data_IF_600936865235
#
_entry.id   IF_600936865235
#
_cell.length_a   1.000
_cell.length_b   1.000
_cell.length_c   1.000
_cell.angle_alpha   90.00
_cell.angle_beta   90.00
_cell.angle_gamma   90.00
#
_symmetry.space_group_name_H-M   'P 1'
#
loop_
_entity.id
_entity.type
_entity.pdbx_description
1 polymer ?
#
# COMPACT_ATOMS: atom_id res chain seq x y z
N UNK A 1 16.54 10.78 7.48
CA UNK A 1 16.53 9.33 6.51
C UNK A 1 14.84 8.87 7.46
N UNK A 2 14.09 9.25 6.33
CA UNK A 2 12.66 8.13 6.77
C UNK A 2 12.69 6.79 7.00
N UNK A 3 11.81 6.93 7.74
CA UNK A 3 11.93 5.44 7.91
C UNK A 3 10.14 4.40 7.74
N UNK A 4 10.53 3.06 7.18
CA UNK A 4 9.00 2.71 6.61
C UNK A 4 8.76 1.90 7.76
N UNK A 5 7.77 1.37 8.37
CA UNK A 5 7.08 0.91 9.19
C UNK A 5 5.99 -0.23 8.31
N UNK A 6 5.90 -1.50 8.27
CA UNK A 6 5.23 -2.10 7.73
C UNK A 6 4.88 -3.63 8.79
N UNK A 7 4.17 -3.91 9.08
CA UNK A 7 3.67 -4.71 10.48
C UNK A 7 4.35 -4.56 11.76
N UNK A 8 5.07 -4.95 12.25
CA UNK A 8 6.18 -4.72 12.97
C UNK A 8 7.30 -4.07 12.68
N UNK A 9 8.23 -4.31 11.58
CA UNK A 9 9.10 -4.19 10.75
C UNK A 9 9.24 -2.59 10.87
N UNK A 10 10.51 -2.19 10.95
CA UNK A 10 11.14 -0.59 10.74
C UNK A 10 12.24 -0.64 9.63
N UNK A 11 12.20 -0.15 8.54
CA UNK A 11 12.67 0.03 7.32
C UNK A 11 13.30 1.40 6.97
N UNK A 12 14.51 1.68 7.64
CA UNK A 12 15.27 2.80 7.20
C UNK A 12 15.56 2.75 5.45
N UNK A 13 14.97 4.13 5.05
CA UNK A 13 15.44 4.52 3.48
C UNK A 13 16.01 5.64 3.10
N UNK A 14 16.45 6.33 2.16
CA UNK A 14 16.84 6.94 1.57
C UNK A 14 15.79 8.01 1.42
N UNK A 15 16.06 9.68 1.41
CA UNK A 15 14.62 10.82 1.19
C UNK A 15 13.92 10.06 -0.63
N UNK A 16 13.02 10.48 -0.96
CA UNK A 16 12.88 10.38 -2.02
C UNK A 16 12.60 8.66 -2.30
N UNK A 17 13.30 7.62 -2.12
CA UNK A 17 13.05 6.70 -2.21
C UNK A 17 11.34 6.11 -2.48
N UNK A 18 11.28 5.57 -3.81
CA UNK A 18 10.53 4.29 -4.28
C UNK A 18 9.53 3.76 -2.80
N UNK A 19 8.42 3.96 -2.92
CA UNK A 19 7.92 2.58 -1.70
C UNK A 19 8.25 1.69 -1.77
N UNK A 20 7.98 1.02 -2.64
CA UNK A 20 7.63 -0.52 -3.80
C UNK A 20 9.47 -1.07 -3.36
N UNK A 21 10.27 0.01 -3.67
CA UNK A 21 11.60 -0.80 -3.71
C UNK A 21 11.95 -1.03 -2.38
N UNK A 22 11.83 -0.11 -1.52
CA UNK A 22 12.25 0.04 -0.21
C UNK A 22 11.61 -1.06 0.45
N UNK A 23 10.58 -1.62 0.05
CA UNK A 23 9.26 -2.61 0.67
C UNK A 23 9.99 -3.83 -0.11
N UNK A 24 10.23 -4.11 -0.77
CA UNK A 24 11.43 -5.39 -1.75
C UNK A 24 12.57 -5.71 -1.65
N UNK A 25 13.20 -4.26 -1.15
CA UNK A 25 14.84 -5.00 -0.58
C UNK A 25 14.15 -5.31 0.62
N UNK A 26 13.64 -4.98 1.29
CA UNK A 26 13.40 -5.77 2.84
C UNK A 26 12.56 -6.81 3.29
N UNK A 27 12.52 -7.50 1.66
CA UNK A 27 11.50 -8.99 1.45
C UNK A 27 10.34 -8.65 2.04
N UNK A 28 10.25 -7.55 1.83
CA UNK A 28 8.78 -7.04 2.36
C UNK A 28 8.05 -6.72 0.64
N UNK A 29 6.53 -8.07 0.06
CA UNK A 29 6.10 -7.69 -1.02
C UNK A 29 4.77 -6.51 -0.74
N UNK A 30 4.85 -5.51 -1.54
CA UNK A 30 3.61 -5.07 -1.73
C UNK A 30 2.65 -5.61 -2.43
N UNK A 31 2.62 -6.77 -3.06
CA UNK A 31 1.69 -7.68 -3.66
C UNK A 31 1.44 -8.68 -3.31
N UNK A 32 -0.05 -9.35 -3.17
CA UNK A 32 -0.48 -10.10 -3.22
C UNK A 32 -0.22 -11.82 -3.69
N UNK A 33 0.18 -12.58 -3.28
CA UNK A 33 -0.18 -13.94 -3.86
C UNK A 33 0.67 -14.23 -5.15
N UNK A 34 0.18 -14.20 -6.33
CA UNK A 34 0.71 -14.41 -7.75
C UNK A 34 1.25 -13.27 -8.51
N UNK A 35 0.49 -12.08 -7.79
CA UNK A 35 0.78 -10.93 -8.25
C UNK A 35 2.76 -10.44 -7.75
N UNK A 36 2.70 -10.90 -7.21
CA UNK A 36 3.99 -10.63 -6.44
C UNK A 36 5.24 -11.17 -7.92
N UNK A 37 4.92 -11.90 -8.89
CA UNK A 37 5.46 -12.19 -9.85
C UNK A 37 4.83 -11.78 -11.36
N UNK A 38 3.61 -11.38 -11.21
CA UNK A 38 2.84 -10.96 -12.81
C UNK A 38 2.68 -9.71 -12.50
N UNK A 39 3.28 -9.00 -11.30
CA UNK A 39 2.62 -7.07 -11.29
C UNK A 39 3.48 -6.73 -12.97
N UNK A 40 3.01 -5.32 -12.61
CA UNK A 40 3.99 -4.38 -13.96
C UNK A 40 5.10 -3.72 -13.26
N UNK A 41 5.76 -3.85 -12.31
CA UNK A 41 7.07 -3.54 -12.03
C UNK A 41 7.53 -2.59 -11.94
N UNK A 42 6.01 -1.55 -11.28
CA UNK A 42 6.00 -0.21 -11.13
C UNK A 42 5.82 0.72 -12.10
N UNK A 43 5.39 0.39 -13.29
CA UNK A 43 4.55 0.65 -14.49
C UNK A 43 3.29 1.96 -14.10
N UNK A 44 3.08 1.47 -13.12
CA UNK A 44 1.34 2.24 -12.05
C UNK A 44 0.41 1.88 -13.16
N UNK A 45 0.34 0.37 -13.63
CA UNK A 45 -1.22 0.02 -14.36
C UNK A 45 -1.47 -0.93 -14.26
N UNK A 46 -1.26 -2.19 -12.79
CA UNK A 46 -1.55 -3.25 -12.90
C UNK A 46 -2.14 -3.11 -11.44
N UNK A 47 -2.16 -2.03 -10.86
CA UNK A 47 -2.60 -1.80 -9.04
C UNK A 47 -2.24 -2.39 -8.31
N UNK A 48 -1.84 -3.98 -8.65
CA UNK A 48 -1.56 -4.60 -7.48
C UNK A 48 -0.52 -4.38 -5.99
N UNK A 49 0.22 -3.08 -6.21
CA UNK A 49 1.29 -2.57 -5.44
C UNK A 49 0.04 -2.04 -4.15
N UNK A 50 -1.37 -1.77 -4.59
CA UNK A 50 -2.32 -0.67 -3.54
C UNK A 50 -1.72 -1.14 -2.18
N UNK A 51 -1.37 -0.36 -1.40
CA UNK A 51 -1.48 0.04 0.04
C UNK A 51 -1.88 1.14 0.65
N UNK A 52 -2.30 0.94 2.12
CA UNK A 52 -3.12 1.85 3.22
C UNK A 52 -1.61 2.74 3.82
N UNK A 53 -1.44 4.09 3.60
CA UNK A 53 -0.75 4.64 4.07
C UNK A 53 -0.45 5.93 5.12
N UNK A 54 0.19 5.56 6.37
CA UNK A 54 -0.11 6.71 6.94
C UNK A 54 1.13 7.60 7.34
N UNK A 55 0.93 8.67 7.25
CA UNK A 55 1.98 10.00 8.20
C UNK A 55 1.53 10.72 6.44
N UNK A 56 3.12 11.55 6.52
CA UNK A 56 2.59 13.06 5.59
C UNK A 56 3.16 12.21 3.93
N UNK A 57 2.65 12.60 2.75
CA UNK A 57 2.76 12.10 1.70
C UNK A 57 2.55 13.36 0.17
N UNK A 58 3.44 13.38 -0.50
CA UNK A 58 2.90 13.86 -1.89
C UNK A 58 1.50 13.45 -2.29
N UNK A 59 0.83 14.83 -2.85
CA UNK A 59 -0.54 14.01 -4.29
C UNK A 59 -0.51 12.85 -4.69
N UNK A 60 -1.19 11.76 -5.35
CA UNK A 60 -0.90 10.81 -6.01
C UNK A 60 -0.77 11.88 -7.37
N UNK A 61 0.02 11.14 -8.79
CA UNK A 61 0.19 10.91 -9.68
C UNK A 61 -0.62 11.03 -10.62
N UNK A 62 -1.06 11.34 -12.02
CA UNK A 62 -1.99 11.49 -12.92
C UNK A 62 -1.94 9.75 -12.95
N UNK A 63 -1.04 9.12 -13.23
CA UNK A 63 -1.37 7.51 -13.27
C UNK A 63 -2.15 6.79 -12.08
N UNK A 64 -1.52 6.91 -11.03
CA UNK A 64 -1.55 6.79 -9.86
C UNK A 64 -3.84 6.74 -9.13
N UNK A 65 -3.66 8.54 -9.70
CA UNK A 65 -4.86 8.31 -9.85
C UNK A 65 -6.24 7.64 -10.93
N UNK A 66 -5.74 7.55 -12.17
CA UNK A 66 -6.27 6.98 -12.69
C UNK A 66 -6.43 5.70 -13.10
N UNK A 67 -5.12 4.58 -12.34
CA UNK A 67 -5.29 3.50 -12.20
C UNK A 67 -6.37 3.10 -10.79
N UNK A 68 -6.28 3.93 -10.04
CA UNK A 68 -6.88 3.59 -8.66
C UNK A 68 -8.67 4.33 -9.31
N UNK A 69 -8.81 4.39 -10.21
CA UNK A 69 -10.53 5.07 -10.21
C UNK A 69 -10.76 3.76 -11.18
N UNK A 70 -10.24 2.82 -11.00
CA UNK A 70 -10.62 1.70 -12.39
C UNK A 70 -10.75 0.44 -11.22
N UNK A 71 -12.07 -0.65 -11.35
CA UNK A 71 -11.77 -1.94 -10.88
C UNK A 71 -10.49 -2.75 -10.53
N UNK A 72 -9.97 -3.35 -9.64
CA UNK A 72 -11.38 -3.16 -8.76
C UNK A 72 -11.45 -2.16 -7.46
N UNK A 73 -10.63 -1.56 -7.31
CA UNK A 73 -10.24 -0.18 -7.11
C UNK A 73 -11.12 0.98 -6.96
N UNK A 74 -11.41 2.03 -6.36
CA UNK A 74 -12.52 2.92 -6.04
C UNK A 74 -11.52 4.12 -5.61
N UNK A 75 -11.70 5.20 -5.62
CA UNK A 75 -10.94 6.37 -5.65
C UNK A 75 -11.32 6.82 -3.89
N UNK A 76 -12.50 6.32 -3.17
CA UNK A 76 -12.85 6.00 -1.83
C UNK A 76 -12.23 5.77 -1.10
N UNK A 77 -11.67 4.25 -1.32
CA UNK A 77 -10.80 3.61 -1.08
C UNK A 77 -9.47 4.03 -0.18
N UNK A 78 -9.15 5.50 -0.85
CA UNK A 78 -7.65 5.70 -0.48
C UNK A 78 -6.46 5.20 -0.10
N UNK A 79 -6.63 4.31 -0.93
CA UNK A 79 -5.04 3.27 -0.85
C UNK A 79 -3.83 4.65 -1.94
N UNK A 80 -3.08 3.75 -2.05
CA UNK A 80 -1.38 4.19 -3.30
C UNK A 80 -1.02 3.72 -3.65
N UNK A 81 -0.35 3.95 -4.63
CA UNK A 81 0.18 2.97 -5.00
C UNK A 81 1.80 3.14 -4.51
N UNK A 82 1.98 1.79 -4.21
CA UNK A 82 3.55 1.87 -3.63
C UNK A 82 4.55 2.12 -4.71
N UNK A 83 4.50 1.57 -5.83
CA UNK A 83 5.56 2.19 -7.03
C UNK A 83 5.35 3.32 -7.53
N UNK A 84 4.19 4.68 -7.08
CA UNK A 84 4.40 5.61 -7.41
C UNK A 84 4.72 6.45 -6.39
N UNK A 85 4.39 5.90 -4.96
CA UNK A 85 4.66 6.82 -3.89
C UNK A 85 6.57 6.79 -3.68
N UNK A 86 6.78 8.13 -3.70
CA UNK A 86 8.34 8.50 -2.90
C UNK A 86 8.39 8.41 -1.22
N UNK A 87 9.17 8.38 -0.52
CA UNK A 87 9.22 8.61 0.72
C UNK A 87 9.91 9.76 0.99
N UNK A 88 9.25 10.69 1.73
CA UNK A 88 9.59 12.03 2.23
C UNK A 88 9.93 12.11 3.61
N UNK A 89 9.01 11.73 4.16
CA UNK A 89 9.13 11.45 5.88
C UNK A 89 8.55 10.20 6.19
N UNK A 90 8.57 9.54 7.40
CA UNK A 90 8.15 9.00 8.34
C UNK A 90 6.72 8.05 7.99
N UNK A 91 6.69 7.18 7.57
CA UNK A 91 5.31 5.81 7.08
C UNK A 91 5.04 4.96 7.48
N UNK A 92 3.89 4.87 7.87
CA UNK A 92 3.01 3.35 8.16
C UNK A 92 2.42 2.67 7.16
N UNK A 93 3.02 1.67 6.45
CA UNK A 93 2.16 1.14 5.60
C UNK A 93 1.76 -0.40 5.92
N UNK A 94 0.18 -0.89 5.12
CA UNK A 94 -0.86 -1.75 5.21
C UNK A 94 -1.00 -2.28 4.39
N UNK A 95 -1.02 -3.68 3.95
CA UNK A 95 -1.53 -5.06 2.54
C UNK A 95 -2.29 -5.19 2.83
N UNK A 96 -3.83 -4.35 2.68
CA UNK A 96 -4.73 -5.47 2.77
C UNK A 96 -4.77 -6.42 1.73
N UNK A 97 -5.92 -7.56 2.44
CA UNK A 97 -6.21 -9.27 1.74
C UNK A 97 -6.63 -8.78 0.04
N UNK A 98 -7.14 -9.72 -0.57
CA UNK A 98 -7.25 -10.09 -2.04
C UNK A 98 -6.00 -9.39 -3.34
N UNK A 99 -6.14 -9.93 -4.23
CA UNK A 99 -4.98 -9.97 -5.03
C UNK A 99 -4.88 -8.80 -5.84
N UNK A 100 -5.65 -7.27 -5.02
CA UNK A 100 -5.51 -5.61 -5.66
C UNK A 100 -4.32 -5.38 -3.82
N UNK A 101 -5.17 -5.92 -3.33
CA UNK A 101 -5.31 -5.61 -1.96
C UNK A 101 -6.28 -4.64 -1.48
N UNK A 102 -7.86 -4.88 -2.06
CA UNK A 102 -8.71 -3.89 -2.49
C UNK A 102 -9.94 -4.63 -1.39
N UNK A 103 -9.68 -5.30 -0.72
CA UNK A 103 -10.53 -5.47 1.17
C UNK A 103 -10.11 -5.03 2.09
N UNK A 104 -10.65 -3.36 1.81
CA UNK A 104 -10.52 -2.45 2.85
C UNK A 104 -11.50 -2.21 3.80
N UNK A 105 -12.55 -3.33 4.05
CA UNK A 105 -13.76 -3.36 4.69
C UNK A 105 -13.24 -3.53 5.94
N UNK A 106 -13.30 -2.49 6.66
CA UNK A 106 -12.77 -2.61 8.58
C UNK A 106 -13.04 -3.73 9.05
N UNK A 107 -12.35 -4.57 10.37
CA UNK A 107 -12.37 -4.41 11.26
C UNK A 107 -12.88 -3.53 12.36
N UNK A 108 -14.36 -3.61 12.33
CA UNK A 108 -15.59 -2.98 13.29
C UNK A 108 -16.25 -3.93 13.75
N UNK A 109 -16.17 -4.24 14.92
CA UNK A 109 -16.85 -5.11 16.05
C UNK A 109 -17.29 -6.72 15.56
N UNK A 110 -16.14 -7.16 16.38
CA UNK A 110 -17.05 -8.50 17.17
C UNK A 110 -16.90 -8.48 18.19
N UNK A 111 -17.23 -7.15 19.25
CA UNK A 111 -17.20 -7.37 20.41
C UNK A 111 -18.19 -8.48 20.61
N UNK A 112 -17.88 -9.52 21.50
CA UNK A 112 -18.94 -10.35 21.89
C UNK A 112 -20.26 -10.18 22.04
N UNK A 113 -20.99 -10.47 22.29
CA UNK A 113 -22.48 -10.85 22.61
C UNK A 113 -21.82 -10.85 24.05
N UNK A 114 -22.28 -9.75 25.15
CA UNK A 114 -22.50 -10.26 26.68
C UNK A 114 -24.15 -10.52 26.85
N UNK A 115 -23.82 -12.14 26.86
CA UNK A 115 -25.46 -12.90 27.27
C UNK A 115 -25.87 -12.47 28.57
N UNK A 116 -26.82 -11.69 28.98
CA UNK A 116 -27.44 -11.70 30.31
C UNK A 116 -28.04 -13.07 30.38
#
# INVERSE_FOLDING_TARGET
MPTVTIHDRELECETDAVLRNVLLRADESPHNGRADTLNCRGLGSCGTCAVAVSGEVGAPGSRERLRLSIPPHDTASGLRLACQLRVEDDLVVEKYPGYWGQHTDRTEEKADPEEP
#
